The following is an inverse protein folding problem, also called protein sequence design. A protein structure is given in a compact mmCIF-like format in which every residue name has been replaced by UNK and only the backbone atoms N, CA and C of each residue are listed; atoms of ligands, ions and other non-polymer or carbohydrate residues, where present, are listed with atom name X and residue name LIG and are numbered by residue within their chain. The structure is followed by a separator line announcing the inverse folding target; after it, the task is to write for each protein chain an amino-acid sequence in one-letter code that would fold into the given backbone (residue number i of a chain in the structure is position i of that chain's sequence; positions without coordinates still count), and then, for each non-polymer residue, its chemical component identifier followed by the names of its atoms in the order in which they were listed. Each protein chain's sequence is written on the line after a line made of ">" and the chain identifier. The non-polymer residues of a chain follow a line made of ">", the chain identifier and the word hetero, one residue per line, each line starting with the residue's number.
data_IF_554289919875
#
_entry.id   IF_554289919875
#
_cell.length_a   1.000
_cell.length_b   1.000
_cell.length_c   1.000
_cell.angle_alpha   90.00
_cell.angle_beta   90.00
_cell.angle_gamma   90.00
#
_symmetry.space_group_name_H-M   'P 1'
#
loop_
_entity.id
_entity.type
_entity.pdbx_description
1 polymer ?
#
# COMPACT_ATOMS: atom_id res chain seq x y z
N UNK A 1 26.62 13.05 -9.94
CA UNK A 1 27.11 12.46 -8.75
C UNK A 1 27.90 13.76 -8.59
N UNK A 2 28.16 14.06 -6.81
CA UNK A 2 28.37 15.04 -6.19
C UNK A 2 30.06 14.66 -5.48
N UNK A 3 31.24 15.52 -6.08
CA UNK A 3 32.32 15.14 -4.84
C UNK A 3 33.13 16.26 -5.09
N UNK A 4 33.60 16.47 -3.61
CA UNK A 4 33.96 17.94 -3.34
C UNK A 4 33.92 19.17 -4.08
N UNK A 5 32.60 19.54 -3.39
CA UNK A 5 31.51 20.50 -4.02
C UNK A 5 31.57 20.50 -5.67
N UNK A 6 31.96 19.87 -6.71
CA UNK A 6 32.27 19.87 -8.19
C UNK A 6 30.77 18.79 -8.12
N UNK A 7 29.91 19.36 -9.51
CA UNK A 7 28.98 18.51 -9.72
C UNK A 7 29.44 17.32 -10.93
N UNK A 8 29.37 16.41 -11.03
CA UNK A 8 29.93 15.39 -12.10
C UNK A 8 28.79 14.84 -12.68
N UNK A 9 28.54 15.51 -13.82
CA UNK A 9 27.30 15.25 -14.88
C UNK A 9 28.27 14.29 -15.63
N UNK A 10 27.21 13.07 -16.10
CA UNK A 10 27.88 12.09 -16.82
C UNK A 10 27.34 10.68 -16.56
N UNK A 11 27.62 9.87 -18.07
CA UNK A 11 27.02 8.51 -18.27
C UNK A 11 27.75 7.10 -17.61
N UNK A 12 26.41 6.73 -16.42
CA UNK A 12 27.53 5.33 -15.99
C UNK A 12 27.93 4.85 -17.10
N UNK A 13 28.83 3.72 -16.92
CA UNK A 13 30.03 4.05 -15.47
C UNK A 13 31.01 4.67 -15.87
N UNK A 14 31.51 5.90 -14.70
CA UNK A 14 32.69 6.45 -15.31
C UNK A 14 33.54 6.46 -14.03
N UNK A 15 34.84 6.53 -14.45
CA UNK A 15 35.89 6.41 -13.04
C UNK A 15 36.23 7.98 -12.82
N UNK A 16 36.37 7.75 -11.69
CA UNK A 16 37.19 9.83 -11.10
C UNK A 16 38.54 9.08 -10.79
N UNK A 17 39.18 9.56 -11.34
CA UNK A 17 41.05 9.47 -11.12
C UNK A 17 41.40 11.27 -10.30
N UNK A 18 42.51 10.78 -8.90
CA UNK A 18 43.31 12.18 -8.61
C UNK A 18 42.04 12.57 -7.57
N UNK A 19 41.23 11.79 -7.14
CA UNK A 19 40.94 12.00 -6.11
C UNK A 19 41.38 11.79 -4.44
N UNK A 20 41.49 13.01 -4.03
CA UNK A 20 41.93 12.85 -2.36
C UNK A 20 41.39 11.57 -1.54
N UNK A 21 42.27 11.41 -0.84
CA UNK A 21 42.01 10.24 0.14
C UNK A 21 41.24 11.09 1.09
N UNK A 22 39.91 10.41 1.58
CA UNK A 22 39.01 10.70 2.54
C UNK A 22 37.68 10.38 2.44
N UNK A 23 36.74 11.24 3.66
CA UNK A 23 35.39 10.40 3.25
C UNK A 23 34.65 11.64 2.60
N UNK A 24 33.56 10.91 1.65
CA UNK A 24 33.02 11.62 0.36
C UNK A 24 31.36 11.28 0.77
N UNK A 25 30.25 11.54 0.37
CA UNK A 25 29.04 11.59 0.45
C UNK A 25 28.84 11.39 -1.31
N UNK A 26 28.49 11.37 -1.57
CA UNK A 26 27.77 11.01 -3.54
C UNK A 26 26.36 10.75 -3.21
N UNK A 27 25.87 11.83 -3.87
CA UNK A 27 24.70 12.29 -4.26
C UNK A 27 24.49 12.11 -5.88
N UNK A 28 23.48 10.62 -5.90
CA UNK A 28 23.24 10.29 -7.44
C UNK A 28 21.92 10.97 -7.31
N UNK A 29 21.44 11.73 -9.08
CA UNK A 29 20.24 12.46 -9.10
C UNK A 29 19.78 11.84 -10.85
N UNK A 30 18.85 12.02 -11.27
CA UNK A 30 18.50 10.96 -12.47
C UNK A 30 16.97 11.77 -12.44
N UNK A 31 16.80 12.21 -13.46
CA UNK A 31 15.20 12.71 -13.76
C UNK A 31 14.19 11.43 -13.72
N UNK A 32 13.38 11.55 -12.97
CA UNK A 32 11.69 10.61 -13.10
C UNK A 32 13.10 9.14 -12.25
N UNK A 33 13.95 9.58 -11.41
CA UNK A 33 14.47 8.62 -10.25
C UNK A 33 14.15 9.09 -9.03
N UNK A 34 14.24 8.59 -7.20
CA UNK A 34 14.75 9.05 -6.38
C UNK A 34 16.26 9.38 -6.47
N UNK A 35 16.44 10.61 -5.84
CA UNK A 35 18.15 10.69 -5.43
C UNK A 35 18.23 9.69 -4.50
N UNK A 36 19.94 9.46 -4.79
CA UNK A 36 20.54 8.20 -3.76
C UNK A 36 21.94 8.74 -2.90
N UNK A 37 21.92 8.78 -1.88
CA UNK A 37 23.06 9.39 -1.16
C UNK A 37 23.57 8.01 -0.66
N UNK A 38 25.68 8.19 -0.90
CA UNK A 38 25.87 6.64 -0.17
C UNK A 38 27.54 7.46 -0.14
N UNK A 39 27.50 7.28 1.40
CA UNK A 39 29.32 7.44 2.02
C UNK A 39 29.96 6.80 1.97
N UNK A 40 31.06 6.92 1.52
CA UNK A 40 32.27 5.94 0.61
C UNK A 40 33.49 7.07 1.43
N UNK A 41 34.28 5.88 1.80
CA UNK A 41 36.19 6.01 2.46
C UNK A 41 36.61 5.99 0.54
N UNK A 42 37.85 6.67 0.65
CA UNK A 42 38.97 7.08 -0.78
C UNK A 42 40.18 6.66 -0.13
N UNK A 43 40.64 5.37 0.04
CA UNK A 43 41.96 5.09 0.64
C UNK A 43 43.15 5.24 -0.46
N UNK A 44 44.30 5.79 -0.24
CA UNK A 44 45.28 6.07 -1.04
C UNK A 44 45.82 4.70 -1.66
N UNK A 45 45.79 4.89 -2.96
CA UNK A 45 46.38 3.89 -4.08
C UNK A 45 45.35 2.78 -4.15
N UNK A 46 43.92 2.82 -3.83
CA UNK A 46 43.09 2.06 -4.19
C UNK A 46 42.21 2.12 -4.44
N UNK A 47 41.01 1.08 -5.58
CA UNK A 47 40.10 1.83 -6.27
C UNK A 47 38.68 1.51 -5.42
N UNK A 48 37.68 2.39 -5.17
CA UNK A 48 36.35 1.91 -4.57
C UNK A 48 35.67 2.25 -5.38
N UNK A 49 34.66 0.61 -5.53
CA UNK A 49 33.75 0.55 -6.63
C UNK A 49 32.40 0.63 -6.33
N UNK A 50 31.32 1.75 -6.74
CA UNK A 50 30.17 1.88 -6.10
C UNK A 50 29.14 1.45 -6.77
N UNK A 51 28.16 0.68 -6.77
CA UNK A 51 27.13 0.16 -7.23
C UNK A 51 25.73 0.79 -6.77
N UNK A 52 24.87 1.20 -7.69
CA UNK A 52 23.68 1.89 -6.98
C UNK A 52 22.96 1.22 -7.86
N UNK A 53 21.26 0.94 -7.33
CA UNK A 53 20.08 0.53 -8.34
C UNK A 53 19.31 2.35 -7.70
N UNK A 54 18.57 3.09 -8.58
CA UNK A 54 17.84 3.93 -8.47
C UNK A 54 16.52 3.33 -8.60
N UNK A 55 15.67 3.55 -7.95
CA UNK A 55 14.18 3.81 -7.70
C UNK A 55 13.33 4.15 -8.72
N UNK A 56 13.25 4.21 -9.89
CA UNK A 56 11.73 5.30 -10.35
C UNK A 56 10.62 5.58 -9.92
N UNK A 57 10.33 6.66 -10.00
CA UNK A 57 9.38 7.84 -9.54
C UNK A 57 8.07 6.95 -10.35
N UNK A 58 8.10 6.23 -11.10
CA UNK A 58 6.89 6.01 -12.08
C UNK A 58 6.57 4.26 -11.87
N UNK A 59 7.45 3.67 -11.18
CA UNK A 59 7.61 1.91 -10.38
C UNK A 59 6.76 2.80 -9.17
N UNK A 60 6.97 3.53 -8.35
CA UNK A 60 6.51 3.73 -6.99
C UNK A 60 4.75 4.33 -6.90
N UNK A 61 4.70 5.04 -8.44
CA UNK A 61 2.94 5.36 -8.82
C UNK A 61 2.64 4.57 -9.25
N UNK A 62 3.11 3.32 -9.75
CA UNK A 62 2.30 2.19 -10.28
C UNK A 62 2.17 1.46 -8.91
N UNK A 63 3.02 1.14 -8.24
CA UNK A 63 3.03 0.60 -6.31
C UNK A 63 1.28 1.40 -5.58
N UNK A 64 1.44 2.80 -5.43
CA UNK A 64 0.87 3.31 -5.27
C UNK A 64 -0.75 3.41 -5.77
N UNK A 65 -0.62 3.27 -6.88
CA UNK A 65 -2.12 3.07 -7.68
C UNK A 65 -2.62 1.23 -7.38
N UNK A 66 -1.84 0.40 -7.17
CA UNK A 66 -1.89 -1.05 -7.10
C UNK A 66 -2.93 -1.26 -5.56
N UNK A 67 -1.79 -0.69 -4.85
CA UNK A 67 -2.28 -0.19 -3.33
C UNK A 67 -3.45 0.53 -3.16
N UNK A 68 -4.26 1.49 -4.41
CA UNK A 68 -5.61 2.02 -3.90
C UNK A 68 -6.27 1.39 -4.27
N UNK A 69 -6.14 0.52 -5.88
CA UNK A 69 -6.89 -0.54 -6.23
C UNK A 69 -7.15 -1.94 -5.02
N UNK A 70 -6.17 -2.25 -4.43
CA UNK A 70 -6.29 -3.27 -2.87
C UNK A 70 -7.66 -2.38 -2.17
N UNK A 71 -7.26 -1.35 -1.61
CA UNK A 71 -7.72 -0.44 -0.71
C UNK A 71 -9.67 -0.57 -1.09
N UNK A 72 -9.51 0.08 -2.16
CA UNK A 72 -11.23 0.14 -2.78
C UNK A 72 -11.72 -1.54 -3.16
N UNK A 73 -10.91 -2.65 -3.40
CA UNK A 73 -11.46 -3.73 -2.81
C UNK A 73 -11.77 -3.77 -1.43
N UNK A 74 -10.74 -3.87 -0.71
CA UNK A 74 -11.20 -3.97 0.72
C UNK A 74 -12.68 -3.41 0.68
N UNK A 75 -12.31 -2.03 0.78
CA UNK A 75 -13.60 -1.07 1.04
C UNK A 75 -14.93 -1.86 0.26
N UNK A 76 -15.05 -2.31 -1.00
CA UNK A 76 -16.27 -2.46 -1.65
C UNK A 76 -16.70 -3.96 -1.03
N UNK A 77 -15.82 -4.64 -1.00
CA UNK A 77 -16.26 -6.07 -0.22
C UNK A 77 -16.59 -5.49 1.33
N UNK A 78 -15.92 -4.88 1.90
CA UNK A 78 -16.53 -5.07 3.35
C UNK A 78 -17.61 -4.05 3.42
N UNK A 79 -17.88 -3.35 2.67
CA UNK A 79 -19.48 -3.03 2.55
C UNK A 79 -20.46 -3.78 2.08
N UNK A 80 -20.30 -3.93 1.15
CA UNK A 80 -21.31 -5.43 0.64
C UNK A 80 -21.31 -6.47 1.83
N UNK A 81 -20.71 -7.09 2.36
CA UNK A 81 -20.54 -7.73 3.28
C UNK A 81 -21.49 -7.27 4.68
N UNK A 82 -21.11 -5.95 4.60
CA UNK A 82 -21.87 -5.52 5.65
C UNK A 82 -23.22 -5.20 5.26
N UNK A 83 -23.53 -4.96 4.14
CA UNK A 83 -25.06 -4.57 3.48
C UNK A 83 -25.80 -5.94 3.50
N UNK A 84 -25.10 -7.44 3.07
CA UNK A 84 -25.47 -8.32 3.47
C UNK A 84 -26.15 -9.11 4.40
N UNK A 85 -24.96 -8.57 5.32
CA UNK A 85 -25.34 -8.99 6.75
C UNK A 85 -26.63 -8.28 7.82
N UNK A 86 -26.73 -6.88 6.84
CA UNK A 86 -27.75 -5.66 6.93
C UNK A 86 -29.10 -6.48 6.83
N UNK A 87 -29.13 -6.82 5.56
CA UNK A 87 -30.22 -7.56 5.09
C UNK A 87 -30.83 -9.05 5.59
N UNK A 88 -29.78 -9.82 5.61
CA UNK A 88 -29.89 -11.01 6.29
C UNK A 88 -30.38 -10.82 8.01
N UNK A 89 -30.42 -9.68 8.69
CA UNK A 89 -30.66 -9.55 10.13
C UNK A 89 -32.28 -8.61 9.98
N UNK A 90 -32.49 -7.79 8.65
CA UNK A 90 -33.78 -7.27 8.57
C UNK A 90 -34.32 -8.47 8.44
N UNK A 91 -33.90 -9.51 7.26
CA UNK A 91 -35.03 -10.54 7.64
C UNK A 91 -35.22 -11.10 8.10
N UNK A 92 -34.78 -11.67 8.63
CA UNK A 92 -34.85 -12.58 10.02
C UNK A 92 -35.92 -12.18 11.21
N UNK A 93 -35.53 -10.73 11.32
CA UNK A 93 -36.81 -10.02 11.92
C UNK A 93 -38.28 -10.09 11.63
N UNK A 94 -38.39 -9.71 9.97
CA UNK A 94 -39.53 -9.86 9.65
C UNK A 94 -40.19 -11.19 9.73
N UNK A 95 -39.43 -12.20 9.40
CA UNK A 95 -39.59 -13.68 9.48
C UNK A 95 -39.89 -14.08 10.98
N UNK A 96 -39.58 -13.53 11.88
CA UNK A 96 -39.46 -13.86 13.31
C UNK A 96 -41.16 -13.47 14.04
N UNK A 97 -41.25 -12.12 13.19
CA UNK A 97 -42.23 -11.53 13.49
C UNK A 97 -43.72 -12.16 12.93
N UNK A 98 -43.80 -12.68 11.49
CA UNK A 98 -44.38 -13.23 11.05
C UNK A 98 -44.71 -15.01 11.28
N UNK A 99 -43.51 -15.58 12.24
CA UNK A 99 -43.57 -16.55 12.92
C UNK A 99 -44.53 -16.39 14.23
N UNK A 100 -44.31 -15.21 14.63
CA UNK A 100 -45.42 -14.91 15.76
C UNK A 100 -46.80 -15.36 15.53
N UNK A 101 -47.59 -15.11 14.38
CA UNK A 101 -48.78 -14.71 13.81
C UNK A 101 -48.94 -15.82 13.02
N UNK A 102 -48.33 -17.14 12.82
CA UNK A 102 -48.78 -18.28 11.94
C UNK A 102 -49.31 -19.74 12.23
N UNK A 103 -50.59 -19.83 12.48
CA UNK A 103 -51.06 -21.45 12.39
C UNK A 103 -50.80 -22.37 11.98
N UNK A 104 -50.11 -22.46 10.96
CA UNK A 104 -49.79 -23.93 9.52
C UNK A 104 -48.55 -23.76 9.11
N UNK A 105 -47.81 -22.79 8.57
CA UNK A 105 -46.36 -22.50 7.82
C UNK A 105 -45.36 -22.48 9.00
N UNK A 106 -45.36 -22.19 10.40
CA UNK A 106 -44.32 -22.08 11.20
C UNK A 106 -43.12 -22.98 11.16
N UNK A 107 -42.64 -24.14 10.30
CA UNK A 107 -41.46 -24.78 10.19
C UNK A 107 -40.78 -24.56 9.10
N UNK A 108 -41.46 -24.01 8.14
CA UNK A 108 -40.90 -23.12 7.09
C UNK A 108 -39.91 -21.65 7.07
N UNK A 109 -40.42 -20.96 8.23
CA UNK A 109 -40.64 -19.84 8.12
C UNK A 109 -39.19 -19.89 9.64
N UNK A 110 -39.30 -20.77 10.19
CA UNK A 110 -38.47 -20.87 11.32
C UNK A 110 -37.09 -21.69 10.33
N UNK A 111 -36.88 -22.64 9.79
CA UNK A 111 -35.74 -23.26 9.02
C UNK A 111 -35.13 -22.07 8.26
N UNK A 112 -35.95 -21.18 7.63
CA UNK A 112 -35.36 -19.92 7.00
C UNK A 112 -34.82 -18.94 8.15
N UNK A 113 -35.29 -18.50 8.77
CA UNK A 113 -34.89 -17.24 9.89
C UNK A 113 -33.82 -18.33 10.51
N UNK A 114 -33.56 -19.14 10.72
CA UNK A 114 -32.50 -19.80 11.46
C UNK A 114 -31.10 -19.63 11.09
N UNK A 115 -31.30 -19.85 8.86
CA UNK A 115 -30.23 -19.86 8.15
C UNK A 115 -29.87 -18.26 8.29
N UNK A 116 -30.77 -17.16 7.83
CA UNK A 116 -30.93 -15.54 8.15
C UNK A 116 -29.84 -15.12 9.36
N UNK A 117 -30.40 -15.86 11.07
CA UNK A 117 -29.69 -14.97 11.95
C UNK A 117 -28.01 -15.79 12.03
N UNK A 118 -27.38 -17.14 11.54
CA UNK A 118 -26.44 -17.63 11.56
C UNK A 118 -25.56 -16.81 10.70
N UNK A 119 -26.33 -16.11 9.47
CA UNK A 119 -25.45 -15.73 8.49
C UNK A 119 -24.76 -14.62 8.46
N UNK A 120 -25.84 -13.03 8.90
CA UNK A 120 -25.98 -12.10 9.11
C UNK A 120 -24.55 -11.60 10.57
N UNK A 121 -24.24 -12.45 11.11
CA UNK A 121 -23.33 -11.76 12.31
C UNK A 121 -21.87 -12.16 11.40
N UNK A 122 -22.50 -13.75 10.50
CA UNK A 122 -20.13 -14.17 9.80
C UNK A 122 -20.44 -12.72 9.39
N UNK A 123 -21.17 -12.40 8.04
CA UNK A 123 -21.40 -11.56 6.99
C UNK A 123 -20.97 -10.25 7.68
N UNK A 124 -21.15 -9.34 8.50
CA UNK A 124 -21.02 -8.14 9.61
C UNK A 124 -19.57 -8.58 9.61
N UNK A 125 -18.81 -9.71 10.74
CA UNK A 125 -17.75 -9.80 11.01
C UNK A 125 -16.64 -10.20 10.17
N UNK A 126 -16.77 -10.37 8.66
CA UNK A 126 -16.31 -10.30 7.70
C UNK A 126 -16.30 -8.94 7.05
N UNK A 127 -17.12 -8.40 6.82
CA UNK A 127 -16.97 -7.08 6.58
C UNK A 127 -16.27 -5.94 6.99
N UNK A 128 -16.47 -6.20 8.87
CA UNK A 128 -16.16 -5.20 9.62
C UNK A 128 -14.20 -6.07 9.62
N UNK A 129 -13.95 -7.08 9.68
CA UNK A 129 -12.50 -7.57 8.96
C UNK A 129 -12.02 -6.80 7.61
N UNK A 130 -12.55 -6.73 6.62
CA UNK A 130 -12.45 -6.00 5.32
C UNK A 130 -11.88 -4.84 5.96
N UNK A 131 -12.71 -3.96 6.39
CA UNK A 131 -11.98 -2.62 6.97
C UNK A 131 -10.75 -2.39 7.48
N UNK A 132 -10.40 -3.53 8.26
CA UNK A 132 -9.06 -3.42 8.80
C UNK A 132 -7.71 -2.73 8.17
N UNK A 133 -8.11 -3.40 7.20
CA UNK A 133 -7.03 -3.20 5.97
C UNK A 133 -6.56 -1.68 5.41
N UNK A 134 -7.87 -0.87 5.58
CA UNK A 134 -7.65 0.26 4.47
C UNK A 134 -6.84 1.36 5.40
N UNK A 135 -6.81 1.54 6.80
CA UNK A 135 -5.63 1.95 7.72
C UNK A 135 -4.19 2.59 7.03
N UNK A 136 -3.60 0.88 7.38
CA UNK A 136 -2.14 0.33 6.82
C UNK A 136 -1.93 0.90 5.09
N UNK A 137 -3.21 0.34 4.45
CA UNK A 137 -2.90 0.97 3.15
C UNK A 137 -2.58 2.43 2.71
N UNK A 138 -3.44 3.35 3.38
CA UNK A 138 -3.46 4.34 3.45
C UNK A 138 -2.23 5.21 4.10
N UNK A 139 -1.86 4.75 4.78
CA UNK A 139 -0.19 5.42 5.11
C UNK A 139 0.87 4.35 4.27
N UNK A 140 0.65 3.41 4.17
CA UNK A 140 1.63 3.34 3.01
C UNK A 140 1.95 4.18 1.70
N UNK A 141 0.68 4.64 1.34
CA UNK A 141 1.01 5.48 -0.14
C UNK A 141 0.96 6.53 0.31
N UNK A 142 0.90 7.09 1.76
CA UNK A 142 1.35 8.37 2.34
C UNK A 142 2.91 8.86 2.46
N UNK A 143 3.22 7.36 2.60
CA UNK A 143 4.94 7.32 2.56
C UNK A 143 5.19 7.09 1.24
N UNK A 144 4.58 6.32 0.57
CA UNK A 144 5.61 6.39 -1.21
C UNK A 144 5.16 7.94 -1.31
N UNK A 145 4.22 8.50 -1.40
CA UNK A 145 3.89 10.01 -1.64
C UNK A 145 5.26 10.98 -0.97
N UNK A 146 5.21 10.29 0.50
CA UNK A 146 6.02 11.58 0.43
C UNK A 146 7.58 10.97 0.54
N UNK A 147 8.09 9.73 0.21
CA UNK A 147 9.08 9.55 -0.53
C UNK A 147 9.16 10.32 -1.91
N UNK A 148 8.56 10.66 -2.89
CA UNK A 148 8.40 10.79 -4.24
C UNK A 148 8.62 12.69 -3.76
N UNK A 149 7.98 13.08 -3.04
CA UNK A 149 8.53 14.49 -2.56
C UNK A 149 9.72 14.97 -2.32
N UNK A 150 10.02 14.18 -1.15
CA UNK A 150 11.54 14.47 -0.22
C UNK A 150 12.59 13.87 -1.46
N UNK A 151 12.32 12.81 -2.22
CA UNK A 151 13.77 12.20 -2.93
C UNK A 151 13.48 12.06 -4.26
N UNK A 152 12.55 12.72 -4.40
CA UNK A 152 12.18 12.86 -6.62
C UNK A 152 12.47 14.04 -7.01
N UNK A 153 13.61 13.29 -8.07
CA UNK A 153 14.08 14.58 -8.88
C UNK A 153 13.27 15.07 -10.24
N UNK A 154 12.15 15.89 -9.95
CA UNK A 154 11.74 16.17 -11.17
C UNK A 154 12.57 16.73 -12.44
N UNK A 155 11.91 16.55 -13.47
CA UNK A 155 12.44 17.00 -14.78
C UNK A 155 12.79 18.35 -14.75
#
# INVERSE_FOLDING_TARGET
>A
MFLNNKSIYGTTAQTLNNIPTGNYTVLFTKPGYLKLEKDINVEWNKRTSVFVQLVSIASIEKEIQSLKRKRNIWLGSGAFLAGLGGYFKYAANKHYDEYQTAESNATALFEQLEKEDKLAPISLGLGGACFTRIVPINTEIKELKNKIETEGVRE
#
